data_IF_307195688451
#
_entry.id   IF_307195688451
#
_cell.length_a   1.000
_cell.length_b   1.000
_cell.length_c   1.000
_cell.angle_alpha   90.00
_cell.angle_beta   90.00
_cell.angle_gamma   90.00
#
_symmetry.space_group_name_H-M   'P 1'
#
loop_
_entity.id
_entity.type
_entity.pdbx_description
1 polymer ?
#
# COMPACT_ATOMS: atom_id res chain seq x y z
N UNK A 1 8.20 5.56 19.61
CA UNK A 1 8.34 5.15 18.37
C UNK A 1 6.76 5.13 17.62
N UNK A 2 6.43 4.85 18.81
CA UNK A 2 4.64 4.84 18.87
C UNK A 2 3.91 5.41 18.97
N UNK A 3 4.40 6.61 19.87
CA UNK A 3 3.96 8.06 19.83
C UNK A 3 3.87 9.01 18.70
N UNK A 4 4.32 8.73 17.82
CA UNK A 4 4.37 9.41 16.51
C UNK A 4 3.36 8.89 15.57
N UNK A 5 3.31 7.95 14.89
CA UNK A 5 1.97 7.16 14.77
C UNK A 5 0.89 7.73 15.08
N UNK A 6 0.50 7.55 16.39
CA UNK A 6 -0.20 8.36 17.43
C UNK A 6 -1.03 9.39 17.14
N UNK A 7 0.02 10.23 16.79
CA UNK A 7 -0.27 11.59 16.91
C UNK A 7 -0.32 11.84 15.19
N UNK A 8 0.17 11.38 14.19
CA UNK A 8 -0.36 11.79 13.02
C UNK A 8 -1.74 10.69 12.30
N UNK A 9 -1.89 9.70 13.57
CA UNK A 9 -3.53 9.36 13.42
C UNK A 9 -4.99 10.05 13.86
N UNK A 10 -4.36 11.12 14.88
CA UNK A 10 -5.24 11.77 15.47
C UNK A 10 -5.67 12.88 14.59
N UNK A 11 -5.03 13.10 13.78
CA UNK A 11 -5.56 14.26 12.55
C UNK A 11 -6.24 13.57 11.48
N UNK A 12 -6.11 12.28 11.41
CA UNK A 12 -6.63 11.19 10.23
C UNK A 12 -8.33 10.55 10.83
N UNK A 13 -8.51 10.65 12.23
CA UNK A 13 -9.62 10.38 12.69
C UNK A 13 -11.13 10.76 12.67
N UNK A 14 -10.79 12.15 11.46
CA UNK A 14 -12.47 12.45 11.06
C UNK A 14 -12.75 12.26 9.61
N UNK A 15 -12.22 10.82 9.51
CA UNK A 15 -12.54 10.41 7.82
C UNK A 15 -13.17 8.94 7.55
N UNK A 16 -13.82 8.58 7.27
CA UNK A 16 -14.67 7.11 7.57
C UNK A 16 -13.93 6.08 7.08
N UNK A 17 -12.56 6.23 6.49
CA UNK A 17 -11.72 5.45 6.54
C UNK A 17 -10.17 5.50 7.05
N UNK A 18 -10.38 6.09 8.31
CA UNK A 18 -9.48 6.12 9.14
C UNK A 18 -9.89 5.86 10.16
N UNK A 19 -9.38 4.59 10.74
CA UNK A 19 -10.28 3.66 12.12
C UNK A 19 -9.14 4.33 13.40
N UNK A 20 -9.79 4.28 14.78
CA UNK A 20 -9.07 4.48 15.89
C UNK A 20 -8.20 3.39 16.43
N UNK A 21 -8.95 2.55 16.06
CA UNK A 21 -8.25 0.97 16.59
C UNK A 21 -8.21 0.10 14.78
N UNK A 22 -7.46 -0.51 14.35
CA UNK A 22 -7.25 -1.32 13.08
C UNK A 22 -6.28 -2.45 13.31
N UNK A 23 -6.55 -3.45 12.30
CA UNK A 23 -5.38 -4.46 12.56
C UNK A 23 -4.80 -4.34 11.09
N UNK A 24 -3.36 -4.96 11.25
CA UNK A 24 -2.94 -4.95 9.80
C UNK A 24 -2.35 -6.46 9.26
N UNK A 25 -3.23 -6.99 8.54
CA UNK A 25 -2.27 -8.33 7.89
C UNK A 25 -1.33 -7.90 6.98
N UNK A 26 -0.52 -9.10 6.71
CA UNK A 26 0.83 -8.90 5.65
C UNK A 26 1.31 -10.15 5.77
N UNK A 27 2.68 -10.25 5.18
CA UNK A 27 3.76 -10.99 4.88
C UNK A 27 5.06 -10.46 4.87
N UNK A 28 6.04 -11.43 5.52
CA UNK A 28 7.74 -10.60 6.22
C UNK A 28 8.52 -11.43 5.49
N UNK A 29 9.56 -11.05 4.66
CA UNK A 29 10.93 -11.34 4.73
C UNK A 29 11.87 -10.81 4.84
N UNK A 30 12.89 -11.64 5.48
CA UNK A 30 14.21 -10.89 6.07
C UNK A 30 15.27 -11.86 5.72
N UNK A 31 15.43 -11.02 4.14
CA UNK A 31 16.54 -11.63 2.67
C UNK A 31 16.05 -13.33 2.68
N UNK A 32 14.58 -13.52 2.66
CA UNK A 32 14.18 -15.06 1.67
C UNK A 32 13.54 -14.88 0.87
N UNK A 33 12.74 -14.29 -0.05
CA UNK A 33 11.99 -13.73 -1.04
C UNK A 33 12.32 -12.29 -1.24
N UNK A 34 11.92 -11.51 -2.38
CA UNK A 34 11.66 -9.71 -2.47
C UNK A 34 10.77 -9.65 -3.08
N UNK A 35 10.69 -8.35 -4.27
CA UNK A 35 9.31 -7.62 -4.56
C UNK A 35 8.86 -8.73 -5.54
N UNK A 36 9.08 -9.82 -6.33
CA UNK A 36 8.43 -10.44 -7.57
C UNK A 36 7.65 -11.00 -6.41
N UNK A 37 8.26 -11.89 -5.65
CA UNK A 37 7.02 -13.03 -4.86
C UNK A 37 6.34 -12.37 -3.68
N UNK A 38 6.86 -11.28 -3.16
CA UNK A 38 6.08 -10.22 -2.32
C UNK A 38 4.30 -10.00 -3.41
N UNK A 39 5.15 -9.30 -4.16
CA UNK A 39 3.76 -8.86 -5.38
C UNK A 39 2.73 -10.10 -6.26
N UNK A 40 3.36 -10.96 -6.12
CA UNK A 40 2.71 -12.46 -6.08
C UNK A 40 2.00 -13.21 -5.88
N UNK A 41 2.39 -12.93 -4.27
CA UNK A 41 1.44 -13.11 -3.59
C UNK A 41 0.53 -12.27 -2.77
N UNK A 42 0.05 -11.27 -2.87
CA UNK A 42 -0.49 -9.89 -2.97
C UNK A 42 -1.52 -10.16 -3.84
N UNK A 43 -1.17 -10.42 -5.11
CA UNK A 43 -1.96 -9.92 -6.05
C UNK A 43 -3.03 -12.04 -6.16
N UNK A 44 -2.10 -12.89 -5.92
CA UNK A 44 -2.69 -14.06 -5.88
C UNK A 44 -3.60 -14.50 -4.72
N UNK A 45 -3.50 -13.54 -3.25
CA UNK A 45 -4.61 -13.69 -2.36
C UNK A 45 -5.51 -12.60 -2.68
N UNK A 46 -5.40 -11.28 -3.17
CA UNK A 46 -6.75 -10.34 -3.85
C UNK A 46 -7.47 -11.12 -4.84
N UNK A 47 -6.96 -11.60 -5.86
CA UNK A 47 -7.63 -12.14 -6.64
C UNK A 47 -7.84 -13.57 -6.72
N UNK A 48 -7.27 -14.10 -6.64
CA UNK A 48 -7.67 -15.99 -6.23
C UNK A 48 -8.29 -16.52 -5.40
N UNK A 49 -8.07 -15.86 -3.70
CA UNK A 49 -8.79 -16.54 -2.39
C UNK A 49 -9.95 -15.74 -1.99
N UNK A 50 -9.36 -14.14 -2.35
CA UNK A 50 -10.65 -13.16 -1.94
C UNK A 50 -11.38 -12.50 -3.27
N UNK A 51 -11.18 -13.44 -4.51
CA UNK A 51 -11.91 -12.70 -5.40
C UNK A 51 -12.51 -11.78 -6.24
N UNK A 52 -11.12 -10.70 -5.96
CA UNK A 52 -11.83 -9.39 -6.19
C UNK A 52 -11.67 -9.24 -7.50
N UNK A 53 -12.24 -8.31 -8.31
CA UNK A 53 -12.32 -7.87 -9.60
C UNK A 53 -10.97 -7.52 -9.72
N UNK A 54 -10.18 -8.22 -10.78
CA UNK A 54 -9.06 -7.62 -11.37
C UNK A 54 -8.82 -5.65 -11.87
N UNK A 55 -10.14 -5.44 -12.38
CA UNK A 55 -10.31 -4.79 -13.16
C UNK A 55 -10.80 -3.28 -11.79
N UNK A 56 -11.05 -3.70 -10.77
CA UNK A 56 -11.30 -2.17 -9.97
C UNK A 56 -9.34 -2.25 -9.30
N UNK A 57 -8.69 -2.69 -9.20
CA UNK A 57 -7.79 -2.78 -8.41
C UNK A 57 -6.21 -1.77 -9.46
N UNK A 58 -6.26 -1.39 -8.82
CA UNK A 58 -4.69 -0.16 -8.88
C UNK A 58 -3.66 0.11 -8.22
N UNK A 59 -2.53 0.26 -8.93
CA UNK A 59 -1.18 0.08 -8.54
C UNK A 59 -0.57 1.01 -8.01
N UNK A 60 -0.12 1.44 -7.23
CA UNK A 60 1.20 2.73 -7.14
C UNK A 60 2.45 1.67 -7.00
N UNK A 61 3.44 2.53 -7.83
CA UNK A 61 4.70 2.51 -7.51
C UNK A 61 5.66 3.41 -7.04
N UNK A 62 6.70 3.45 -6.45
CA UNK A 62 7.67 4.40 -5.85
C UNK A 62 8.05 5.00 -7.79
N UNK A 63 8.45 6.52 -7.85
CA UNK A 63 8.90 6.95 -9.25
C UNK A 63 9.87 5.93 -10.18
N UNK A 64 11.09 6.00 -8.85
CA UNK A 64 12.41 5.30 -9.59
C UNK A 64 12.75 3.64 -9.22
N UNK A 65 11.16 3.06 -9.18
CA UNK A 65 11.03 1.92 -8.60
C UNK A 65 11.27 1.13 -9.90
N UNK A 66 11.86 0.82 -11.24
CA UNK A 66 11.18 0.12 -12.40
C UNK A 66 11.22 -1.16 -12.41
N UNK A 67 12.18 -2.20 -11.37
CA UNK A 67 11.55 -3.31 -11.14
C UNK A 67 10.27 -3.71 -10.55
N UNK A 68 9.79 -3.06 -9.89
CA UNK A 68 8.12 -3.17 -8.89
C UNK A 68 6.99 -2.87 -10.29
N UNK A 69 7.21 -1.94 -11.19
CA UNK A 69 6.40 -1.67 -12.16
C UNK A 69 6.72 -2.92 -13.12
N UNK A 70 7.77 -3.08 -13.63
CA UNK A 70 7.93 -4.36 -14.64
C UNK A 70 6.88 -5.15 -14.33
N UNK A 71 7.27 -5.75 -12.87
CA UNK A 71 6.76 -6.86 -11.95
C UNK A 71 5.39 -6.90 -12.14
N UNK A 72 4.96 -5.84 -12.09
CA UNK A 72 3.45 -5.52 -11.84
C UNK A 72 2.86 -5.91 -13.31
N UNK A 73 3.55 -4.97 -15.05
CA UNK A 73 2.88 -4.92 -15.86
C UNK A 73 3.34 -6.47 -16.22
N UNK A 74 4.74 -6.78 -16.48
CA UNK A 74 5.02 -8.50 -17.79
C UNK A 74 4.75 -9.65 -16.39
N UNK A 75 5.22 -9.39 -15.72
CA UNK A 75 4.65 -11.15 -14.35
C UNK A 75 3.07 -10.70 -14.20
N UNK A 76 2.53 -10.05 -13.68
CA UNK A 76 1.49 -10.10 -13.15
C UNK A 76 0.49 -9.80 -14.03
N UNK A 77 0.76 -8.88 -14.96
CA UNK A 77 -0.13 -8.63 -16.40
C UNK A 77 -1.23 -7.43 -16.30
N UNK A 78 -1.10 -6.54 -14.81
CA UNK A 78 -1.92 -5.24 -14.79
C UNK A 78 -2.16 -4.24 -15.96
N UNK A 79 -3.07 -4.00 -16.39
CA UNK A 79 -3.02 -3.08 -16.95
C UNK A 79 -2.75 -1.84 -16.62
N UNK A 80 -1.26 -1.23 -17.69
CA UNK A 80 -0.22 -0.41 -17.33
C UNK A 80 -0.84 1.35 -17.21
N UNK A 81 -2.65 1.37 -17.55
CA UNK A 81 -3.55 2.62 -17.05
C UNK A 81 -3.92 2.17 -16.15
N UNK A 82 -3.29 1.47 -15.22
CA UNK A 82 -3.92 1.45 -13.56
C UNK A 82 -2.90 1.05 -12.95
N UNK A 83 -1.48 1.36 -13.13
CA UNK A 83 -0.59 1.80 -12.50
C UNK A 83 0.23 3.10 -13.06
N UNK A 84 0.39 3.62 -11.65
CA UNK A 84 0.89 5.01 -11.40
C UNK A 84 2.10 5.46 -10.58
N UNK A 85 3.17 6.34 -10.94
CA UNK A 85 4.46 6.50 -10.32
C UNK A 85 3.79 7.57 -9.54
N UNK A 86 4.29 7.20 -8.18
CA UNK A 86 4.60 8.42 -7.16
C UNK A 86 5.57 8.50 -6.32
N UNK A 87 5.82 9.66 -5.30
CA UNK A 87 6.86 10.19 -5.01
C UNK A 87 7.22 9.52 -3.85
N UNK A 88 8.03 10.32 -3.14
CA UNK A 88 8.84 10.04 -2.37
C UNK A 88 7.89 10.13 -0.61
N UNK A 89 7.05 11.10 -1.01
CA UNK A 89 5.79 11.16 0.01
C UNK A 89 4.82 10.00 0.17
N UNK A 90 4.41 9.16 -0.88
CA UNK A 90 3.17 8.58 -1.33
C UNK A 90 4.30 6.78 -0.74
N UNK A 91 5.24 6.67 -1.40
CA UNK A 91 5.88 5.48 -2.33
C UNK A 91 6.93 5.47 -1.69
N UNK A 92 7.53 6.00 -0.55
CA UNK A 92 8.76 5.46 0.21
C UNK A 92 8.68 5.96 1.49
N UNK A 93 8.90 4.23 1.63
CA UNK A 93 8.54 4.08 3.29
C UNK A 93 9.73 4.42 4.20
N UNK A 94 9.61 4.65 5.36
CA UNK A 94 10.63 4.81 6.26
C UNK A 94 10.17 4.58 7.72
N UNK A 95 10.80 3.45 8.33
CA UNK A 95 10.74 4.01 10.08
C UNK A 95 10.67 5.33 10.80
N UNK A 96 11.54 5.50 10.65
CA UNK A 96 11.43 7.00 11.13
C UNK A 96 12.51 7.92 10.66
N UNK A 97 13.26 8.54 11.28
CA UNK A 97 14.22 9.25 11.02
C UNK A 97 15.66 8.92 10.40
N UNK A 98 15.96 7.43 11.24
CA UNK A 98 17.12 6.32 11.02
C UNK A 98 16.39 5.23 10.56
N UNK A 99 16.59 4.38 10.46
CA UNK A 99 16.76 2.77 10.38
C UNK A 99 16.51 2.16 9.02
N UNK A 100 15.86 1.31 9.33
CA UNK A 100 15.14 0.83 7.31
C UNK A 100 14.50 1.58 6.91
N UNK A 101 14.59 1.14 5.51
CA UNK A 101 13.94 2.29 4.70
C UNK A 101 13.57 1.72 3.20
N UNK A 102 12.69 2.30 2.19
CA UNK A 102 12.97 1.56 0.90
C UNK A 102 11.82 2.18 0.36
N UNK A 103 11.75 2.01 -1.03
CA UNK A 103 10.21 2.25 -2.06
C UNK A 103 9.60 1.17 -1.78
N UNK A 104 8.25 1.45 -1.85
CA UNK A 104 6.52 0.56 -1.26
C UNK A 104 6.27 0.82 -3.05
N UNK A 105 4.99 -0.05 -2.71
CA UNK A 105 4.22 -0.64 -4.27
C UNK A 105 2.34 -1.16 -3.45
N UNK A 106 1.56 0.20 -3.25
CA UNK A 106 0.37 0.37 -2.81
C UNK A 106 -0.51 -0.65 -3.99
N UNK A 107 -1.58 -0.84 -3.22
CA UNK A 107 -2.54 -1.82 -3.88
C UNK A 107 -4.08 -1.13 -3.52
N UNK A 108 -4.76 -0.56 -4.55
CA UNK A 108 -5.72 0.29 -4.06
C UNK A 108 -7.55 -0.13 -4.57
N UNK A 109 -8.42 -0.18 -4.33
CA UNK A 109 -9.62 -0.67 -4.47
C UNK A 109 -10.41 0.57 -5.16
N UNK A 110 -10.84 0.38 -6.50
CA UNK A 110 -11.82 1.29 -6.72
C UNK A 110 -13.66 0.63 -6.59
N UNK A 111 -14.06 1.87 -5.70
CA UNK A 111 -15.24 1.29 -5.42
C UNK A 111 -16.52 1.61 -6.05
N UNK A 112 -15.92 2.76 -7.07
CA UNK A 112 -17.09 2.70 -8.55
C UNK A 112 -17.23 3.93 -8.51
N UNK A 113 -18.13 4.11 -9.44
CA UNK A 113 -18.56 5.91 -9.91
C UNK A 113 -19.52 6.48 -9.38
N UNK A 114 -19.93 5.58 -8.55
CA UNK A 114 -21.31 6.26 -7.01
C UNK A 114 -20.81 6.72 -6.01
N UNK A 115 -19.14 6.92 -5.57
CA UNK A 115 -18.20 7.53 -4.98
C UNK A 115 -17.08 8.38 -5.52
N UNK A 116 -17.36 9.82 -5.13
CA UNK A 116 -15.99 10.68 -5.23
C UNK A 116 -15.21 10.00 -5.20
N UNK A 117 -14.40 10.51 -5.77
CA UNK A 117 -12.64 10.81 -6.32
C UNK A 117 -11.86 9.87 -7.43
N UNK A 118 -10.73 10.94 -7.28
CA UNK A 118 -9.68 10.42 -8.60
C UNK A 118 -8.89 9.35 -8.40
N UNK A 119 -8.12 8.79 -9.33
CA UNK A 119 -7.59 7.56 -9.60
C UNK A 119 -6.02 8.04 -8.46
N UNK A 120 -5.22 7.37 -8.03
CA UNK A 120 -4.20 7.85 -7.04
C UNK A 120 -3.35 8.26 -8.00
N UNK A 121 -2.51 9.65 -7.28
CA UNK A 121 -1.47 10.51 -8.31
C UNK A 121 -2.45 11.61 -8.80
N UNK A 122 -3.81 11.90 -9.20
CA UNK A 122 -4.41 12.19 -9.86
C UNK A 122 -4.22 13.98 -9.25
N UNK A 123 -4.03 14.84 -9.82
CA UNK A 123 -4.42 16.58 -9.41
C UNK A 123 -5.61 16.56 -8.99
N UNK A 124 -5.82 16.92 -7.41
CA UNK A 124 -6.81 16.54 -6.36
C UNK A 124 -6.87 15.47 -5.97
N UNK A 125 -6.26 14.33 -6.04
CA UNK A 125 -6.36 12.73 -5.32
C UNK A 125 -6.45 12.88 -3.95
N UNK A 126 -8.14 13.48 -3.89
CA UNK A 126 -9.12 13.57 -2.90
C UNK A 126 -10.42 12.83 -2.92
N UNK A 127 -10.78 12.11 -1.70
CA UNK A 127 -12.76 11.35 -2.15
C UNK A 127 -11.74 9.94 -1.35
N UNK A 128 -12.97 9.27 -1.57
CA UNK A 128 -12.99 7.54 -0.89
C UNK A 128 -13.40 6.59 -1.39
N UNK A 129 -13.26 7.22 -3.08
CA UNK A 129 -13.27 5.96 -4.18
C UNK A 129 -12.37 4.98 -4.39
N UNK A 130 -10.76 6.15 -4.04
CA UNK A 130 -10.00 4.94 -4.63
C UNK A 130 -9.08 4.77 -3.37
N UNK A 131 -9.60 3.49 -2.52
CA UNK A 131 -9.03 3.15 -0.81
C UNK A 131 -7.67 2.29 -1.07
N UNK A 132 -6.59 2.72 -0.46
CA UNK A 132 -5.56 1.57 -0.06
C UNK A 132 -5.94 0.62 0.83
N UNK A 133 -5.29 -0.55 -0.20
CA UNK A 133 -5.80 -1.80 0.66
C UNK A 133 -4.79 -2.50 1.48
N UNK A 134 -3.70 -2.26 0.46
CA UNK A 134 -2.39 -3.34 0.91
C UNK A 134 -1.13 -2.30 0.85
N UNK A 135 -0.07 -1.97 1.12
CA UNK A 135 1.34 -1.42 1.06
C UNK A 135 1.94 -2.48 1.17
N UNK A 136 3.04 -2.60 0.08
CA UNK A 136 4.47 -3.47 -0.14
C UNK A 136 5.46 -3.05 -0.11
N UNK A 137 6.23 -2.81 1.37
CA UNK A 137 7.26 -1.97 1.20
C UNK A 137 8.42 -3.07 1.19
N UNK A 138 9.33 -2.75 0.02
CA UNK A 138 10.56 -3.37 0.13
C UNK A 138 11.51 -2.60 0.21
N UNK A 139 11.77 -2.76 1.71
CA UNK A 139 13.08 -2.40 2.59
C UNK A 139 14.47 -2.90 1.79
N UNK A 140 15.09 -2.05 1.21
CA UNK A 140 16.53 -1.49 0.56
C UNK A 140 17.58 -1.30 1.40
N UNK A 141 17.14 0.04 1.92
CA UNK A 141 18.36 0.85 2.70
C UNK A 141 18.23 0.72 4.27
N UNK A 142 19.70 1.33 4.84
CA UNK A 142 19.32 1.46 6.33
C UNK A 142 19.43 3.27 6.36
N UNK A 143 18.60 4.17 7.09
CA UNK A 143 19.29 5.67 6.87
C UNK A 143 19.72 5.44 8.53
N UNK A 144 21.15 6.25 8.25
CA UNK A 144 21.67 6.50 9.06
C UNK A 144 21.14 8.31 9.85
N UNK A 145 21.61 9.00 11.29
CA UNK A 145 21.77 10.06 11.70
C UNK A 145 22.27 11.18 11.01
N UNK A 146 22.93 10.84 9.69
CA UNK A 146 22.96 12.51 8.94
C UNK A 146 22.52 12.18 7.67
N UNK A 147 21.29 11.19 8.03
CA UNK A 147 20.55 10.98 6.52
C UNK A 147 21.04 10.02 5.47
N UNK A 148 22.22 9.47 5.38
CA UNK A 148 22.74 8.93 4.23
C UNK A 148 21.98 7.68 4.51
N UNK A 149 21.64 6.93 3.16
CA UNK A 149 21.04 5.96 2.77
C UNK A 149 22.22 4.49 3.05
N UNK A 150 22.39 3.25 3.13
CA UNK A 150 23.40 2.50 2.91
C UNK A 150 22.68 0.88 2.39
N UNK A 151 22.79 0.53 1.46
CA UNK A 151 21.79 -1.11 1.18
C UNK A 151 22.37 -1.61 2.53
N UNK A 152 21.36 -2.52 2.66
CA UNK A 152 20.71 -3.36 3.44
C UNK A 152 21.90 -4.49 3.10
N UNK A 153 22.45 -5.70 3.72
CA UNK A 153 22.97 -6.85 3.57
C UNK A 153 22.23 -7.57 2.92
N UNK A 154 20.78 -7.74 3.06
CA UNK A 154 19.66 -8.40 2.58
C UNK A 154 18.88 -7.35 2.62
N UNK A 155 17.95 -7.52 1.39
CA UNK A 155 16.99 -6.60 1.31
C UNK A 155 15.42 -7.59 2.28
N UNK A 156 14.75 -6.99 2.89
CA UNK A 156 13.73 -7.15 3.21
C UNK A 156 12.07 -6.81 2.84
N UNK A 157 11.20 -7.41 3.02
CA UNK A 157 9.96 -7.34 2.89
C UNK A 157 8.88 -6.82 3.86
N UNK A 158 8.58 -6.05 4.06
CA UNK A 158 7.19 -5.38 5.35
C UNK A 158 5.85 -5.06 4.64
N UNK A 159 5.05 -5.78 4.91
CA UNK A 159 3.40 -5.50 4.25
C UNK A 159 2.59 -5.41 5.31
N UNK A 160 1.90 -4.29 5.07
CA UNK A 160 0.34 -4.07 5.84
C UNK A 160 -0.89 -4.37 4.92
N UNK A 161 -1.41 -4.94 4.92
CA UNK A 161 -3.02 -4.81 4.22
C UNK A 161 -4.21 -4.24 5.53
N UNK A 162 -4.98 -3.17 5.69
CA UNK A 162 -5.78 -3.30 6.44
C UNK A 162 -7.04 -4.36 6.51
N UNK A 163 -7.05 -5.18 7.93
CA UNK A 163 -8.34 -6.20 7.39
C UNK A 163 -9.62 -5.37 7.87
N UNK A 164 -9.83 -4.20 8.21
CA UNK A 164 -11.03 -3.75 8.16
C UNK A 164 -11.54 -3.11 6.73
N UNK A 165 -10.71 -2.91 6.04
CA UNK A 165 -11.03 -2.45 4.51
C UNK A 165 -10.94 -3.39 4.00
N UNK A 166 -10.30 -4.52 3.74
CA UNK A 166 -10.91 -5.43 3.30
C UNK A 166 -12.52 -6.51 3.79
N UNK A 167 -12.40 -6.52 5.14
CA UNK A 167 -13.83 -6.73 5.36
C UNK A 167 -14.91 -6.52 5.00
N UNK A 168 -14.67 -4.32 4.66
CA UNK A 168 -15.89 -3.85 3.93
C UNK A 168 -16.07 -3.90 2.56
N UNK A 169 -15.10 -5.15 2.10
CA UNK A 169 -15.44 -5.24 0.47
C UNK A 169 -16.69 -6.38 0.08
N UNK A 170 -16.32 -7.07 1.09
CA UNK A 170 -17.49 -8.72 1.68
C UNK A 170 -18.27 -8.34 2.27
N UNK A 171 -18.48 -7.78 3.47
CA UNK A 171 -19.67 -7.44 4.39
C UNK A 171 -20.97 -7.08 4.15
N UNK A 172 -21.99 -7.05 3.89
CA UNK A 172 -22.78 -6.40 3.55
C UNK A 172 -22.63 -4.59 5.03
N UNK A 173 -23.18 -3.83 4.60
CA UNK A 173 -23.23 -2.30 5.46
C UNK A 173 -22.73 -2.92 7.11
N UNK A 174 -22.11 -2.44 7.47
CA UNK A 174 -21.64 -2.45 9.08
C UNK A 174 -22.54 -1.75 9.13
N UNK A 175 -23.44 -1.86 10.68
CA UNK A 175 -23.87 -0.70 11.63
C UNK A 175 -23.60 0.28 11.16
N UNK A 176 -22.14 0.73 10.67
CA UNK A 176 -21.08 2.29 10.46
C UNK A 176 -21.51 2.50 9.54
N UNK A 177 -22.27 1.84 7.77
CA UNK A 177 -22.63 2.55 6.92
C UNK A 177 -24.13 2.87 6.79
N UNK A 178 -25.09 2.99 7.74
CA UNK A 178 -25.86 3.35 7.78
C UNK A 178 -26.04 4.65 8.66
N UNK A 179 -25.11 5.70 8.32
CA UNK A 179 -25.83 6.74 8.76
C UNK A 179 -25.26 8.18 8.04
#
# INVERSE_FOLDING_TARGET
>A
LLASSAASDVYKRQTLRHHTFFEMLGNFSFGDYFKEDAIKYAWEFLTNVLALEKDKLWISVYKDDDEAEKIWKEVIGVNPKRIVRLGDEDNFWSMGDTGPCGPCSEIYYDHGDHIEGTPPGSEGDEGDRYVEIWNLVFMQFNRDDSGKMTPLPKPSVDTGMGLERICLLYTSPSPRDNK
#
